data_IF_897189081991
#
_entry.id   IF_897189081991
#
_cell.length_a   1.000
_cell.length_b   1.000
_cell.length_c   1.000
_cell.angle_alpha   90.00
_cell.angle_beta   90.00
_cell.angle_gamma   90.00
#
_symmetry.space_group_name_H-M   'P 1'
#
loop_
_entity.id
_entity.type
_entity.pdbx_description
1 polymer ?
#
# COMPACT_ATOMS: atom_id res chain seq x y z
N UNK A 1 4.22 -15.55 16.16
CA UNK A 1 3.58 -14.37 17.46
C UNK A 1 2.96 -13.44 16.33
N UNK A 2 4.04 -12.68 15.03
CA UNK A 2 4.02 -11.29 15.08
C UNK A 2 2.27 -11.44 13.99
N UNK A 3 1.76 -12.46 13.50
CA UNK A 3 0.43 -12.48 12.68
C UNK A 3 -0.94 -12.13 13.60
N UNK A 4 -0.59 -12.30 15.18
CA UNK A 4 -1.50 -11.82 16.21
C UNK A 4 -1.29 -10.80 16.72
N UNK A 5 -0.58 -10.11 16.49
CA UNK A 5 -0.24 -8.47 17.30
C UNK A 5 -0.62 -7.10 16.00
N UNK A 6 -0.99 -7.80 14.50
CA UNK A 6 -1.13 -7.34 13.32
C UNK A 6 -3.16 -7.06 12.82
N UNK A 7 -2.93 -8.06 13.44
CA UNK A 7 -4.41 -8.34 12.98
C UNK A 7 -4.83 -9.01 11.85
N UNK A 8 -3.80 -9.74 10.95
CA UNK A 8 -3.58 -10.23 9.87
C UNK A 8 -4.42 -11.95 9.91
N UNK A 9 -5.35 -11.71 11.19
CA UNK A 9 -5.34 -13.55 10.78
C UNK A 9 -7.03 -13.61 10.86
N UNK A 10 -7.57 -12.70 10.29
CA UNK A 10 -9.72 -12.46 10.04
C UNK A 10 -9.09 -12.12 8.32
N UNK A 11 -10.28 -12.84 8.31
CA UNK A 11 -10.61 -13.41 6.53
C UNK A 11 -10.59 -11.69 6.10
N UNK A 12 -10.01 -10.71 5.05
CA UNK A 12 -10.33 -9.33 5.17
C UNK A 12 -11.68 -9.37 5.19
N UNK A 13 -12.70 -7.84 6.08
CA UNK A 13 -13.81 -7.85 5.38
C UNK A 13 -13.97 -6.96 4.04
N UNK A 14 -15.19 -7.20 3.56
CA UNK A 14 -15.23 -6.66 2.53
C UNK A 14 -15.21 -5.43 2.91
N UNK A 15 -14.22 -4.47 2.31
CA UNK A 15 -13.89 -2.68 2.39
C UNK A 15 -15.60 -2.61 1.40
N UNK A 16 -16.17 -1.72 2.02
CA UNK A 16 -17.27 -1.14 1.14
C UNK A 16 -16.95 -0.27 0.25
N UNK A 17 -17.22 -0.13 -0.92
CA UNK A 17 -16.62 0.01 -2.09
C UNK A 17 -16.45 1.68 -1.88
N UNK A 18 -17.56 2.56 -0.89
CA UNK A 18 -17.39 4.01 -1.02
C UNK A 18 -16.83 4.23 0.63
N UNK A 19 -16.65 3.02 1.38
CA UNK A 19 -16.41 3.22 2.89
C UNK A 19 -17.32 4.29 3.46
N UNK A 20 -18.65 4.23 2.75
CA UNK A 20 -19.52 5.43 3.88
C UNK A 20 -19.51 6.60 3.37
N UNK A 21 -18.41 6.96 2.34
CA UNK A 21 -18.11 8.26 1.79
C UNK A 21 -19.56 8.52 0.26
N UNK A 22 -20.08 9.95 0.94
CA UNK A 22 -20.91 9.93 -0.20
C UNK A 22 -20.00 10.61 -1.38
N UNK A 23 -20.34 9.62 -2.44
CA UNK A 23 -19.33 10.23 -3.74
C UNK A 23 -20.78 10.94 -4.26
N UNK A 24 -22.01 11.13 -4.50
CA UNK A 24 -23.01 11.81 -5.48
C UNK A 24 -22.50 12.57 -6.04
N UNK A 25 -21.99 13.53 -5.35
CA UNK A 25 -21.65 14.98 -5.51
C UNK A 25 -20.40 15.28 -6.35
N UNK A 26 -19.57 14.22 -6.63
CA UNK A 26 -18.68 14.18 -7.56
C UNK A 26 -18.82 14.20 -8.67
N UNK A 27 -18.19 15.07 -9.64
CA UNK A 27 -18.22 15.53 -11.33
C UNK A 27 -17.24 14.52 -11.13
N UNK A 28 -17.42 12.96 -12.47
CA UNK A 28 -16.54 12.76 -13.01
C UNK A 28 -15.55 12.93 -13.73
N UNK A 29 -15.80 14.21 -14.65
CA UNK A 29 -15.03 14.47 -15.07
C UNK A 29 -13.90 15.47 -14.62
N UNK A 30 -14.42 15.84 -13.51
CA UNK A 30 -13.17 16.39 -12.44
C UNK A 30 -12.42 15.71 -11.31
N UNK A 31 -12.75 14.48 -11.78
CA UNK A 31 -11.98 13.24 -11.15
C UNK A 31 -10.32 13.68 -11.40
N UNK A 32 -9.36 13.97 -10.32
CA UNK A 32 -7.98 13.83 -11.20
C UNK A 32 -7.60 12.16 -11.31
N UNK A 33 -6.69 12.57 -12.79
CA UNK A 33 -6.39 11.00 -12.96
C UNK A 33 -5.04 10.54 -12.46
N UNK A 34 -4.69 11.17 -11.65
CA UNK A 34 -3.07 10.58 -10.44
C UNK A 34 -3.04 11.77 -9.15
N UNK A 35 -3.22 10.68 -8.31
CA UNK A 35 -3.27 11.27 -7.02
C UNK A 35 -1.93 10.84 -6.40
N UNK A 36 -1.06 11.86 -5.51
CA UNK A 36 -0.23 11.72 -5.00
C UNK A 36 0.04 11.46 -3.44
N UNK A 37 0.06 10.69 -2.43
CA UNK A 37 0.07 10.71 -1.32
C UNK A 37 1.36 10.70 -0.51
N UNK A 38 1.63 11.93 0.56
CA UNK A 38 2.85 11.08 1.42
C UNK A 38 2.04 10.59 3.05
N UNK A 39 2.88 9.28 3.48
CA UNK A 39 2.38 8.64 4.53
C UNK A 39 3.17 8.98 5.10
N UNK A 40 2.68 10.36 5.97
CA UNK A 40 2.92 10.81 7.48
C UNK A 40 2.52 11.02 8.29
N UNK A 41 2.79 10.97 9.60
CA UNK A 41 1.79 11.18 10.63
C UNK A 41 1.87 9.90 11.61
N UNK A 42 1.85 9.00 10.70
CA UNK A 42 1.27 7.52 11.44
C UNK A 42 1.70 7.14 12.97
N UNK A 43 2.84 7.53 12.96
CA UNK A 43 4.05 6.90 14.42
C UNK A 43 3.34 8.38 15.63
N UNK A 44 3.31 9.24 14.55
CA UNK A 44 2.83 10.57 16.00
C UNK A 44 1.18 9.59 16.56
N UNK A 45 0.53 10.12 15.50
CA UNK A 45 -0.94 9.11 15.66
C UNK A 45 -0.96 8.02 16.93
N UNK A 46 0.23 6.59 16.23
CA UNK A 46 0.12 6.11 17.47
C UNK A 46 0.09 6.27 18.99
N UNK A 47 1.67 6.82 18.88
CA UNK A 47 2.05 7.67 20.25
C UNK A 47 0.53 8.91 21.12
N UNK A 48 0.03 9.46 20.59
CA UNK A 48 -0.86 10.04 20.98
C UNK A 48 -2.19 9.55 21.43
N UNK A 49 -1.66 7.97 21.26
CA UNK A 49 -3.11 7.10 21.56
C UNK A 49 -2.32 6.00 22.91
N UNK A 50 -0.78 6.13 23.22
CA UNK A 50 -0.19 5.69 23.82
C UNK A 50 0.06 4.08 23.69
N UNK A 51 0.41 4.62 22.09
CA UNK A 51 0.83 3.15 21.22
C UNK A 51 1.91 3.32 20.50
N UNK A 52 2.64 2.43 20.73
CA UNK A 52 4.42 2.29 19.80
C UNK A 52 4.12 2.48 18.49
N UNK A 53 5.15 3.54 17.59
CA UNK A 53 5.08 3.83 16.57
C UNK A 53 4.84 2.53 15.28
N UNK A 54 5.38 1.56 15.49
CA UNK A 54 4.72 0.60 15.12
C UNK A 54 3.27 0.38 14.62
N UNK A 55 2.63 0.03 15.29
CA UNK A 55 1.25 0.15 15.50
C UNK A 55 0.72 0.95 14.19
N UNK A 56 1.34 2.67 14.23
CA UNK A 56 0.72 3.52 13.44
C UNK A 56 1.29 3.24 12.43
N UNK A 57 2.35 2.46 11.82
CA UNK A 57 2.60 2.11 10.23
C UNK A 57 2.51 1.00 10.55
N UNK A 58 1.09 0.06 10.80
CA UNK A 58 0.69 -1.25 10.86
C UNK A 58 -0.61 -0.71 10.17
N UNK A 59 -1.35 0.39 11.04
CA UNK A 59 -2.43 1.14 10.74
C UNK A 59 -2.79 1.78 9.37
N UNK A 60 -1.03 2.33 9.06
CA UNK A 60 -1.19 3.14 7.77
C UNK A 60 -1.26 2.34 6.41
N UNK A 61 -0.46 1.10 6.16
CA UNK A 61 -0.58 -0.01 5.53
C UNK A 61 -2.54 -0.45 5.07
N UNK A 62 -2.58 -0.77 6.22
CA UNK A 62 -4.47 -1.28 6.37
C UNK A 62 -5.26 0.13 5.90
N UNK A 63 -4.95 1.16 5.84
CA UNK A 63 -5.34 2.58 5.41
C UNK A 63 -5.27 2.36 3.81
N UNK A 64 -4.14 2.87 3.76
CA UNK A 64 -3.38 2.63 2.04
C UNK A 64 -4.10 1.46 0.79
N UNK A 65 -4.22 0.09 2.11
CA UNK A 65 -5.22 -0.95 0.93
C UNK A 65 -6.59 -0.15 0.55
N UNK A 66 -7.17 0.51 1.69
CA UNK A 66 -8.69 0.67 1.50
C UNK A 66 -8.32 1.73 -0.05
N UNK A 67 -7.40 2.99 0.32
CA UNK A 67 -7.38 4.08 -0.60
C UNK A 67 -6.99 3.67 -1.87
N UNK A 68 -6.47 2.79 -2.02
CA UNK A 68 -5.95 1.80 -3.56
C UNK A 68 -7.48 1.48 -4.02
N UNK A 69 -8.26 0.52 -3.18
CA UNK A 69 -9.73 0.45 -3.49
C UNK A 69 -10.60 1.32 -4.06
N UNK A 70 -10.83 2.37 -3.03
CA UNK A 70 -11.62 3.95 -3.39
C UNK A 70 -11.20 4.27 -4.78
N UNK A 71 -9.50 4.54 -4.92
CA UNK A 71 -9.43 5.05 -5.80
C UNK A 71 -9.63 4.44 -7.53
N UNK A 72 -9.33 2.89 -7.53
CA UNK A 72 -10.12 2.45 -8.33
C UNK A 72 -10.99 2.34 -8.42
N UNK A 73 -12.61 2.50 -7.75
CA UNK A 73 -13.87 2.90 -7.73
C UNK A 73 -13.86 4.26 -8.35
N UNK A 74 -12.65 5.46 -7.98
CA UNK A 74 -13.32 6.67 -8.02
C UNK A 74 -12.95 6.80 -9.68
N UNK A 75 -11.88 5.60 -9.90
CA UNK A 75 -11.73 6.16 -11.45
C UNK A 75 -10.40 6.50 -11.76
N UNK A 76 -9.68 6.77 -10.87
CA UNK A 76 -8.28 7.23 -10.85
C UNK A 76 -6.96 6.08 -11.47
N UNK A 77 -6.44 6.85 -12.25
CA UNK A 77 -5.73 6.14 -13.11
C UNK A 77 -4.14 5.76 -12.76
N UNK A 78 -4.18 6.57 -11.98
CA UNK A 78 -2.53 6.36 -10.91
C UNK A 78 -2.69 7.12 -9.07
N UNK A 79 -2.20 6.02 -8.59
CA UNK A 79 -1.74 6.56 -7.39
C UNK A 79 -0.14 6.43 -6.81
N UNK A 80 0.38 7.51 -6.34
CA UNK A 80 1.58 7.59 -5.87
C UNK A 80 1.45 7.84 -4.60
N UNK A 81 2.54 6.42 -3.72
CA UNK A 81 2.61 6.66 -2.20
C UNK A 81 4.38 6.67 -2.21
N UNK A 82 4.24 7.62 -1.37
CA UNK A 82 5.50 7.70 -0.63
C UNK A 82 5.62 7.06 0.82
N UNK A 83 6.17 6.33 0.68
CA UNK A 83 6.29 5.23 2.16
C UNK A 83 7.45 5.18 2.81
N UNK A 84 8.67 5.52 1.85
CA UNK A 84 9.97 5.56 2.88
C UNK A 84 11.06 6.23 2.34
N UNK A 85 11.35 7.37 2.68
CA UNK A 85 12.66 8.07 2.84
C UNK A 85 13.88 7.75 2.75
N UNK A 86 15.07 8.81 2.46
CA UNK A 86 16.28 8.27 2.72
C UNK A 86 16.66 8.94 4.26
N UNK A 87 15.49 9.85 4.92
CA UNK A 87 15.90 10.52 6.04
C UNK A 87 15.44 9.09 7.18
N UNK A 88 14.70 8.59 6.55
CA UNK A 88 14.05 7.09 7.35
C UNK A 88 14.90 6.42 8.11
N UNK A 89 15.77 6.32 7.38
CA UNK A 89 17.33 5.13 7.73
C UNK A 89 17.64 5.83 9.07
N UNK A 90 17.61 7.10 9.58
CA UNK A 90 18.03 7.58 10.42
C UNK A 90 17.22 7.37 12.01
N UNK A 91 15.73 6.57 11.12
CA UNK A 91 15.28 6.08 12.46
C UNK A 91 16.15 5.18 13.34
N UNK A 92 15.15 4.35 14.56
CA UNK A 92 15.62 3.70 15.37
C UNK A 92 15.84 1.91 14.17
N UNK A 93 16.51 1.42 14.73
CA UNK A 93 17.16 -0.15 13.68
C UNK A 93 15.63 -1.07 13.63
N UNK A 94 15.52 -1.07 14.89
CA UNK A 94 13.95 -1.49 15.08
C UNK A 94 12.65 -1.20 14.46
N UNK A 95 12.65 0.19 14.25
CA UNK A 95 11.26 0.55 13.20
C UNK A 95 12.03 0.93 11.63
N UNK A 96 12.63 0.64 11.69
CA UNK A 96 13.36 0.27 10.04
C UNK A 96 13.15 -1.13 9.57
N UNK A 97 13.45 -1.91 10.68
CA UNK A 97 13.55 -3.09 10.51
C UNK A 97 11.69 -3.44 10.37
N UNK A 98 10.86 -3.25 11.20
CA UNK A 98 9.90 -3.20 11.14
C UNK A 98 9.21 -3.22 9.94
N UNK A 99 9.60 -1.93 9.59
CA UNK A 99 8.77 -1.41 8.14
C UNK A 99 9.14 -2.00 7.23
N UNK A 100 10.41 -2.33 7.07
CA UNK A 100 10.63 -3.37 5.59
C UNK A 100 10.18 -4.91 5.70
N UNK A 101 9.79 -5.01 6.63
CA UNK A 101 8.51 -6.36 7.04
C UNK A 101 7.97 -6.14 6.77
N UNK A 102 7.48 -5.31 6.97
CA UNK A 102 5.66 -4.30 6.71
C UNK A 102 5.25 -4.44 5.32
N UNK A 103 6.53 -3.70 4.62
CA UNK A 103 6.46 -3.65 3.06
C UNK A 103 6.44 -5.37 2.61
N UNK A 104 7.51 -6.02 2.98
CA UNK A 104 7.43 -7.20 2.82
C UNK A 104 6.14 -8.32 2.43
N UNK A 105 5.35 -8.10 4.21
CA UNK A 105 4.34 -8.77 3.92
C UNK A 105 2.92 -8.05 3.18
N UNK A 106 2.87 -6.57 3.05
CA UNK A 106 1.98 -6.05 1.97
C UNK A 106 2.32 -6.35 0.72
N UNK A 107 3.91 -6.63 -0.07
CA UNK A 107 3.91 -7.00 -1.42
C UNK A 107 3.48 -8.31 -1.60
N UNK A 108 3.50 -8.94 -0.46
CA UNK A 108 2.81 -10.60 -0.48
C UNK A 108 1.64 -10.54 -0.40
N UNK A 109 1.16 -10.26 0.77
CA UNK A 109 -0.62 -10.20 1.15
C UNK A 109 -1.38 -9.78 -0.23
N UNK A 110 -1.15 -8.71 -0.68
CA UNK A 110 -2.00 -7.80 -1.40
C UNK A 110 -1.58 -7.86 -2.97
N UNK A 111 -0.71 -9.04 -3.37
CA UNK A 111 -0.54 -9.08 -4.81
C UNK A 111 -1.46 -9.83 -5.83
N UNK A 112 -2.25 -10.49 -5.25
CA UNK A 112 -3.56 -11.36 -6.06
C UNK A 112 -4.44 -10.70 -5.67
N UNK A 113 -5.05 -9.67 -4.50
CA UNK A 113 -5.87 -8.89 -4.78
C UNK A 113 -5.75 -7.58 -6.25
N UNK A 114 -4.66 -7.12 -5.78
CA UNK A 114 -4.00 -6.21 -7.00
C UNK A 114 -4.23 -6.55 -8.33
N UNK A 115 -3.88 -7.94 -8.66
CA UNK A 115 -4.52 -8.65 -10.00
C UNK A 115 -5.81 -8.40 -9.85
N UNK A 116 -6.55 -9.57 -8.97
CA UNK A 116 -8.15 -8.89 -9.30
C UNK A 116 -8.54 -7.97 -9.77
N UNK A 117 -7.83 -6.62 -9.51
CA UNK A 117 -8.19 -5.37 -9.95
C UNK A 117 -7.67 -4.62 -11.08
N UNK A 118 -6.63 -5.58 -11.59
CA UNK A 118 -5.61 -5.27 -12.68
C UNK A 118 -4.85 -3.56 -12.27
N UNK A 119 -4.91 -3.74 -10.81
CA UNK A 119 -3.55 -2.79 -10.31
C UNK A 119 -1.93 -3.06 -10.88
N UNK A 120 -1.26 -2.34 -11.39
CA UNK A 120 -0.07 -2.30 -11.69
C UNK A 120 0.94 -1.68 -10.76
N UNK A 121 1.90 -2.38 -9.84
CA UNK A 121 2.75 -1.88 -9.39
C UNK A 121 3.56 -1.46 -9.81
N UNK A 122 4.15 -0.09 -9.53
CA UNK A 122 5.34 0.19 -9.85
C UNK A 122 6.32 0.75 -8.65
N UNK A 123 7.69 0.82 -8.84
CA UNK A 123 8.59 1.07 -7.73
C UNK A 123 9.25 2.42 -8.35
N UNK A 124 9.60 3.76 -7.56
CA UNK A 124 10.47 4.64 -7.76
C UNK A 124 11.48 5.43 -6.69
N UNK A 125 12.31 5.31 -7.33
CA UNK A 125 13.65 5.68 -6.12
C UNK A 125 15.12 4.79 -6.28
N UNK A 126 15.96 4.97 -5.24
CA UNK A 126 16.84 3.98 -5.49
C UNK A 126 16.53 2.91 -4.53
N UNK A 127 17.15 1.73 -5.11
CA UNK A 127 16.65 0.67 -4.19
C UNK A 127 17.93 0.30 -3.10
N UNK A 128 19.73 1.06 -3.23
CA UNK A 128 20.49 0.90 -2.48
C UNK A 128 20.14 1.32 -0.97
N UNK A 129 21.07 -0.11 -0.39
CA UNK A 129 20.56 -0.04 0.89
C UNK A 129 19.27 -0.93 1.47
N UNK A 130 18.86 -0.85 0.25
CA UNK A 130 17.24 -2.37 0.83
C UNK A 130 17.81 -3.30 1.66
N UNK A 131 17.20 -4.39 2.16
CA UNK A 131 17.49 -5.56 2.37
C UNK A 131 17.17 -6.39 1.10
N UNK A 132 18.08 -7.59 0.66
CA UNK A 132 17.78 -8.46 -0.61
C UNK A 132 16.64 -8.98 -0.54
N UNK A 133 15.42 -9.13 0.88
CA UNK A 133 14.09 -9.86 0.53
C UNK A 133 13.68 -9.13 0.01
N UNK A 134 13.46 -7.71 0.36
CA UNK A 134 12.89 -6.40 0.06
C UNK A 134 12.97 -6.36 -1.50
N UNK A 135 13.76 -6.50 -1.76
CA UNK A 135 14.14 -6.05 -3.39
C UNK A 135 13.65 -7.37 -4.34
N UNK A 136 14.15 -8.58 -3.64
CA UNK A 136 13.13 -9.93 -4.12
C UNK A 136 11.66 -9.76 -4.43
N UNK A 137 11.16 -9.31 -3.38
CA UNK A 137 9.31 -9.21 -3.11
C UNK A 137 8.87 -7.86 -4.03
N UNK A 138 9.88 -7.31 -4.34
CA UNK A 138 9.64 -5.83 -5.27
C UNK A 138 9.50 -6.97 -6.90
N UNK A 139 11.08 -7.19 -7.07
CA UNK A 139 10.68 -7.98 -8.23
C UNK A 139 9.56 -8.44 -8.77
N UNK A 140 9.37 -9.40 -7.51
CA UNK A 140 8.31 -10.26 -7.58
C UNK A 140 7.20 -9.65 -7.99
N UNK A 141 6.46 -8.77 -7.31
CA UNK A 141 5.37 -7.69 -7.17
C UNK A 141 5.55 -6.93 -9.38
N UNK A 142 6.74 -6.38 -9.30
CA UNK A 142 6.75 -6.10 -10.87
C UNK A 142 6.49 -6.76 -11.45
N UNK A 143 6.77 -8.47 -11.81
CA UNK A 143 7.15 -9.50 -12.61
C UNK A 143 4.96 -9.78 -12.51
N UNK A 144 4.24 -10.12 -11.44
CA UNK A 144 3.31 -10.59 -11.49
C UNK A 144 2.29 -9.28 -11.80
N UNK A 145 2.54 -8.22 -11.29
CA UNK A 145 1.62 -7.33 -11.43
C UNK A 145 1.79 -6.68 -13.33
N UNK A 146 2.55 -7.15 -13.70
CA UNK A 146 2.62 -7.21 -15.19
C UNK A 146 2.02 -8.08 -16.18
N UNK A 147 1.98 -9.47 -15.99
CA UNK A 147 1.65 -10.40 -16.87
C UNK A 147 0.26 -10.41 -17.04
N UNK A 148 -0.55 -9.70 -16.46
CA UNK A 148 -2.16 -9.76 -16.38
C UNK A 148 -2.12 -8.57 -17.31
N UNK A 149 -1.79 -7.85 -17.77
CA UNK A 149 -1.80 -7.48 -19.29
C UNK A 149 -1.68 -7.87 -20.52
N UNK A 150 -2.50 -8.72 -20.67
CA UNK A 150 -2.70 -9.36 -22.00
C UNK A 150 -3.41 -8.83 -22.60
N UNK A 151 -2.68 -8.10 -23.74
CA UNK A 151 -3.40 -7.32 -24.35
C UNK A 151 -4.83 -8.72 -25.37
N UNK A 152 -5.62 -8.26 -25.34
CA UNK A 152 -6.71 -9.00 -26.28
C UNK A 152 -5.95 -9.31 -27.48
N UNK A 153 -6.13 -10.30 -27.74
CA UNK A 153 -5.34 -11.18 -29.15
C UNK A 153 -6.88 -10.95 -29.70
N UNK A 154 -6.51 -9.80 -30.28
CA UNK A 154 -7.57 -9.36 -31.92
C UNK A 154 -7.29 -11.20 -32.23
N UNK A 155 -8.57 -12.43 -32.72
CA UNK A 155 -8.88 -13.06 -33.62
C UNK A 155 -10.11 -12.20 -34.52
#
# INVERSE_FOLDING_TARGET
>A
MLKKLLGLTSKPEPIPETDGVDTSMLQPDLIPRHVAIIMDGNGRWARAQGKPRTFGHAAGARTLRRIVKFADHLGIKALSVYAFSTENWKRPVTEVRFIMDLLCQYLTSELEEFNQYNVRIRFMGSREGLPAIVQEKMDHALAVSYTHLTLPTNS
#
